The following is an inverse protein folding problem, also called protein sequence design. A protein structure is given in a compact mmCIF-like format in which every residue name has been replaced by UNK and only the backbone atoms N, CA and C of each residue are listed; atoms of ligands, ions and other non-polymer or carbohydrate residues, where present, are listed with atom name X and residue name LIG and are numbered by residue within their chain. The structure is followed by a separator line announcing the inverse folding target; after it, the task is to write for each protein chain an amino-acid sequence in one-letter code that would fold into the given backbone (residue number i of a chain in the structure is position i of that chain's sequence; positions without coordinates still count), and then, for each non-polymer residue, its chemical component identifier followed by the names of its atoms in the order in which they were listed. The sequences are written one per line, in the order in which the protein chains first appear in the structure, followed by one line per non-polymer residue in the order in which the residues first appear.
data_IF_538404227605
#
_entry.id   IF_538404227605
#
_cell.length_a   1.000
_cell.length_b   1.000
_cell.length_c   1.000
_cell.angle_alpha   90.00
_cell.angle_beta   90.00
_cell.angle_gamma   90.00
#
_symmetry.space_group_name_H-M   'P 1'
#
loop_
_entity.id
_entity.type
_entity.pdbx_description
1 polymer ?
#
# COMPACT_ATOMS: atom_id res chain seq x y z
N UNK A 1 11.17 -42.08 7.68
CA UNK A 1 11.60 -41.15 7.15
C UNK A 1 10.52 -40.22 6.08
N UNK A 2 9.34 -41.24 5.96
CA UNK A 2 7.76 -40.29 5.28
C UNK A 2 7.40 -39.04 6.27
N UNK A 3 7.46 -39.66 7.37
CA UNK A 3 7.14 -38.32 8.19
C UNK A 3 8.20 -36.57 8.14
N UNK A 4 9.18 -37.39 8.04
CA UNK A 4 10.39 -36.00 8.08
C UNK A 4 10.08 -35.22 6.33
N UNK A 5 9.73 -35.92 5.25
CA UNK A 5 9.55 -35.43 3.99
C UNK A 5 8.17 -34.99 4.49
N UNK A 6 6.97 -35.44 4.30
CA UNK A 6 6.05 -34.23 5.05
C UNK A 6 5.82 -33.03 5.57
N UNK A 7 6.76 -33.22 6.86
CA UNK A 7 6.51 -32.29 7.69
C UNK A 7 8.00 -30.97 6.92
N UNK A 8 8.99 -31.63 5.88
CA UNK A 8 9.30 -30.63 5.22
C UNK A 8 9.13 -29.75 4.04
N UNK A 9 7.87 -30.50 3.43
CA UNK A 9 6.87 -29.66 2.74
C UNK A 9 5.80 -28.71 3.21
N UNK A 10 5.34 -29.00 4.11
CA UNK A 10 4.64 -28.22 5.02
C UNK A 10 5.54 -26.55 5.63
N UNK A 11 6.60 -26.76 5.43
CA UNK A 11 7.83 -25.70 6.18
C UNK A 11 7.91 -25.06 5.08
N UNK A 12 7.86 -25.28 3.55
CA UNK A 12 8.28 -25.09 2.72
C UNK A 12 6.87 -24.38 2.10
N UNK A 13 5.71 -24.99 2.41
CA UNK A 13 4.69 -24.09 2.20
C UNK A 13 4.17 -23.11 2.92
N UNK A 14 4.74 -23.34 4.24
CA UNK A 14 4.56 -21.94 5.18
C UNK A 14 5.49 -20.97 4.48
N UNK A 15 6.25 -21.01 4.33
CA UNK A 15 6.93 -19.76 2.85
C UNK A 15 5.84 -19.04 2.28
N UNK A 16 4.71 -18.30 2.87
CA UNK A 16 3.37 -17.78 2.65
C UNK A 16 4.63 -16.50 2.25
N UNK A 17 4.08 -15.88 1.02
CA UNK A 17 4.29 -14.50 0.30
C UNK A 17 3.67 -13.32 1.37
N UNK A 18 4.88 -13.43 2.41
CA UNK A 18 5.00 -12.56 3.13
C UNK A 18 5.83 -11.15 2.44
N UNK A 19 5.16 -9.95 1.39
CA UNK A 19 5.62 -9.24 0.77
C UNK A 19 6.70 -8.23 2.37
N UNK A 20 7.64 -8.57 2.18
CA UNK A 20 8.56 -7.53 3.04
C UNK A 20 8.11 -6.23 2.88
N UNK A 21 7.30 -5.30 4.06
CA UNK A 21 7.40 -4.27 3.69
C UNK A 21 8.47 -3.49 3.29
N UNK A 22 8.91 -2.57 2.55
CA UNK A 22 10.30 -1.72 2.43
C UNK A 22 10.90 -1.30 3.86
N UNK A 23 12.25 -1.37 4.02
CA UNK A 23 12.81 -0.80 5.34
C UNK A 23 12.04 0.75 5.34
N UNK A 24 11.91 0.53 6.98
CA UNK A 24 11.04 2.33 7.07
C UNK A 24 9.82 2.63 6.74
N UNK A 25 9.28 1.56 6.21
CA UNK A 25 7.69 2.10 5.37
C UNK A 25 6.61 1.04 7.34
N UNK A 26 5.70 1.73 7.50
CA UNK A 26 4.43 0.90 7.83
C UNK A 26 3.26 0.43 6.61
N UNK A 27 2.57 -0.79 7.63
CA UNK A 27 1.23 -1.01 6.80
C UNK A 27 0.26 -0.36 7.76
N UNK A 28 -0.77 -0.53 6.97
CA UNK A 28 -2.14 0.29 7.36
C UNK A 28 -2.79 -0.65 8.38
N UNK A 29 -2.13 -2.50 8.76
CA UNK A 29 -2.35 -2.93 9.51
C UNK A 29 -1.23 -3.31 10.98
N UNK A 30 -0.95 -1.97 10.90
CA UNK A 30 0.21 -1.53 12.48
C UNK A 30 -0.27 -1.01 13.26
N UNK A 31 -0.28 -1.04 14.89
CA UNK A 31 -0.38 -0.71 15.66
C UNK A 31 -0.17 0.71 16.67
N UNK A 32 1.48 0.54 15.76
CA UNK A 32 2.37 1.56 16.54
C UNK A 32 2.83 2.68 15.83
N UNK A 33 2.63 4.06 15.97
CA UNK A 33 2.79 5.11 15.17
C UNK A 33 3.41 6.07 15.91
N UNK A 34 4.66 6.97 15.20
CA UNK A 34 5.11 8.11 15.57
C UNK A 34 5.75 8.97 14.59
N UNK A 35 5.69 10.36 14.86
CA UNK A 35 5.61 11.58 13.98
C UNK A 35 6.74 11.11 12.26
N UNK A 36 6.25 11.07 11.58
CA UNK A 36 7.29 11.02 10.61
C UNK A 36 7.47 9.66 9.89
N UNK A 37 6.81 8.27 10.58
CA UNK A 37 6.37 7.56 9.99
C UNK A 37 5.81 7.22 8.06
N UNK A 38 6.63 6.57 7.82
CA UNK A 38 6.12 6.34 6.20
C UNK A 38 4.81 5.25 6.29
N UNK A 39 3.61 5.60 5.76
CA UNK A 39 2.96 4.10 5.16
C UNK A 39 2.97 3.60 4.31
N UNK A 40 3.17 2.39 3.54
CA UNK A 40 3.03 1.76 2.23
C UNK A 40 1.60 2.24 1.72
N UNK A 41 1.42 3.08 0.83
CA UNK A 41 -0.08 3.43 0.14
C UNK A 41 -0.43 2.12 -0.45
N UNK A 42 -2.07 1.84 -0.33
CA UNK A 42 -1.83 0.97 -1.43
C UNK A 42 -2.19 1.93 -3.08
N UNK A 43 -1.71 0.86 -4.22
CA UNK A 43 -1.54 1.57 -5.37
C UNK A 43 -2.98 2.08 -5.75
N UNK A 44 -3.30 3.08 -5.62
CA UNK A 44 -4.31 4.02 -6.46
C UNK A 44 -4.08 4.46 -7.55
N UNK A 45 -4.88 3.76 -8.87
CA UNK A 45 -4.79 4.23 -10.50
C UNK A 45 -5.93 5.01 -10.53
N UNK A 46 -5.35 6.44 -11.54
CA UNK A 46 -6.12 6.93 -12.20
C UNK A 46 -5.93 7.23 -13.39
N UNK A 47 -7.15 7.64 -14.43
CA UNK A 47 -7.16 7.78 -15.67
C UNK A 47 -6.97 9.27 -15.88
N UNK A 48 -5.60 9.77 -16.75
CA UNK A 48 -5.84 10.86 -17.43
C UNK A 48 -6.50 11.12 -18.48
N UNK A 49 -7.10 9.98 -19.20
CA UNK A 49 -7.38 10.51 -21.00
C UNK A 49 -8.73 10.39 -20.26
N UNK A 50 -9.61 11.75 -20.21
CA UNK A 50 -10.79 11.86 -20.33
C UNK A 50 -11.61 12.99 -18.70
N UNK A 51 -10.38 12.90 -17.88
CA UNK A 51 -10.59 13.88 -16.80
C UNK A 51 -9.98 12.83 -15.83
N UNK A 52 -10.45 13.39 -14.42
CA UNK A 52 -9.33 12.85 -13.46
C UNK A 52 -10.35 11.92 -13.06
N UNK A 53 -10.51 10.42 -13.18
CA UNK A 53 -11.10 9.57 -13.11
C UNK A 53 -10.53 7.93 -12.35
N UNK A 54 -10.62 8.29 -11.39
CA UNK A 54 -10.48 6.88 -10.38
C UNK A 54 -10.90 5.12 -10.57
N UNK A 55 -9.40 4.74 -11.15
CA UNK A 55 -9.96 3.09 -11.40
C UNK A 55 -10.35 2.54 -10.91
N UNK A 56 -11.70 2.29 -10.72
CA UNK A 56 -12.23 1.09 -10.07
C UNK A 56 -11.75 -0.53 -9.29
N UNK A 57 -11.11 -0.94 -10.43
CA UNK A 57 -10.83 -2.48 -10.41
C UNK A 57 -9.56 -2.70 -8.75
N UNK A 58 -9.30 -1.74 -8.54
CA UNK A 58 -8.14 -1.64 -7.55
C UNK A 58 -8.72 -0.81 -6.33
N UNK A 59 -8.62 0.09 -6.89
CA UNK A 59 -8.70 1.64 -5.97
C UNK A 59 -10.04 1.89 -5.24
N UNK A 60 -11.02 1.04 -5.15
CA UNK A 60 -12.40 1.13 -4.37
C UNK A 60 -11.91 0.51 -2.89
N UNK A 61 -11.27 -0.29 -3.00
CA UNK A 61 -10.64 -1.38 -2.15
C UNK A 61 -9.77 -0.45 -1.14
N UNK A 62 -8.64 0.25 -1.83
CA UNK A 62 -7.47 0.70 -1.23
C UNK A 62 -8.06 2.14 -0.47
N UNK A 63 -8.89 2.76 -1.08
CA UNK A 63 -9.58 4.11 -0.77
C UNK A 63 -10.75 4.05 0.68
N UNK A 64 -10.87 2.56 0.88
CA UNK A 64 -11.85 2.11 2.05
C UNK A 64 -10.82 1.73 2.98
N UNK A 65 -9.73 1.25 2.67
CA UNK A 65 -8.42 1.22 3.74
C UNK A 65 -7.68 2.11 4.45
N UNK A 66 -7.77 3.34 3.33
CA UNK A 66 -7.27 4.79 3.75
C UNK A 66 -8.21 4.95 5.35
N UNK A 67 -9.32 5.63 4.23
CA UNK A 67 -10.60 6.03 5.18
C UNK A 67 -10.82 5.49 6.59
N UNK A 68 -10.67 4.12 6.38
CA UNK A 68 -10.86 3.50 8.07
C UNK A 68 -9.72 3.89 8.69
N UNK A 69 -8.68 3.70 8.16
CA UNK A 69 -7.43 4.10 8.77
C UNK A 69 -7.63 5.64 9.41
N UNK A 70 -8.08 6.88 8.66
CA UNK A 70 -7.54 8.33 9.36
C UNK A 70 -8.92 8.24 10.25
N UNK A 71 -10.23 7.42 9.87
CA UNK A 71 -10.93 7.78 10.85
C UNK A 71 -10.86 7.32 12.58
N UNK A 72 -9.83 5.67 12.31
CA UNK A 72 -9.74 5.30 13.38
C UNK A 72 -8.50 6.25 13.72
N UNK A 73 -7.76 6.94 13.40
CA UNK A 73 -6.98 7.77 14.23
C UNK A 73 -6.64 9.31 13.74
N UNK A 74 -8.39 9.66 14.57
CA UNK A 74 -8.59 11.00 14.10
C UNK A 74 -7.65 11.99 14.82
N UNK A 75 -6.95 12.02 15.71
CA UNK A 75 -5.80 13.10 16.31
C UNK A 75 -4.85 12.78 15.48
N UNK A 76 -4.20 12.43 13.87
CA UNK A 76 -3.53 12.21 13.54
C UNK A 76 -3.19 13.50 12.53
N UNK A 77 -2.04 14.30 11.95
CA UNK A 77 -2.17 15.21 10.70
C UNK A 77 -1.52 14.07 9.79
N UNK A 78 -2.24 14.01 8.80
CA UNK A 78 -1.60 13.37 7.45
C UNK A 78 -1.19 13.79 6.45
N UNK A 79 -0.24 13.53 5.87
CA UNK A 79 0.39 13.97 4.21
C UNK A 79 0.22 13.36 3.14
N UNK A 80 -0.39 13.84 2.23
CA UNK A 80 -0.60 12.64 1.07
C UNK A 80 -0.07 13.42 -0.13
N UNK A 81 1.34 12.15 -0.33
CA UNK A 81 1.94 12.76 -2.12
C UNK A 81 1.67 12.38 -3.00
N UNK A 82 1.48 13.27 -3.58
CA UNK A 82 0.88 12.47 -5.10
C UNK A 82 2.60 12.42 -5.94
N UNK A 83 2.89 11.14 -6.78
CA UNK A 83 4.04 10.74 -7.76
C UNK A 83 3.37 10.92 -9.05
N UNK A 84 4.06 11.12 -9.78
CA UNK A 84 4.08 11.06 -11.40
C UNK A 84 5.44 10.20 -11.98
N UNK A 85 5.31 9.49 -12.87
CA UNK A 85 6.29 8.78 -13.82
C UNK A 85 7.20 9.83 -14.22
N UNK A 86 8.18 9.52 -15.28
CA UNK A 86 8.84 10.08 -15.78
C UNK A 86 8.54 10.78 -17.05
N UNK A 87 7.27 10.23 -17.48
CA UNK A 87 7.13 10.28 -18.44
C UNK A 87 6.32 11.86 -18.49
N UNK A 88 6.29 12.14 -19.71
CA UNK A 88 5.75 14.15 -19.74
C UNK A 88 6.74 15.40 -19.79
N UNK A 89 6.07 16.65 -19.30
CA UNK A 89 7.24 17.18 -19.15
C UNK A 89 6.73 17.48 -17.79
N UNK A 90 7.62 18.50 -17.08
CA UNK A 90 7.59 18.84 -15.19
C UNK A 90 6.12 19.40 -15.19
N UNK A 91 6.04 20.62 -15.67
CA UNK A 91 4.91 21.10 -16.00
C UNK A 91 3.24 20.22 -16.26
N UNK A 92 3.33 19.45 -16.89
CA UNK A 92 2.32 18.55 -17.37
C UNK A 92 2.42 17.60 -16.13
N UNK A 93 3.29 16.89 -15.37
CA UNK A 93 3.45 16.33 -14.21
C UNK A 93 2.61 17.04 -12.75
N UNK A 94 2.79 18.30 -12.90
CA UNK A 94 2.60 18.77 -11.39
C UNK A 94 1.24 19.27 -11.91
N UNK A 95 0.32 19.03 -12.81
CA UNK A 95 -1.07 19.24 -12.69
C UNK A 95 -1.78 18.65 -12.60
#
# INVERSE_FOLDING_TARGET
MKNIISLLLIINFSMVYSQCVPLGYKSFSDTVFEKNYKILCPIITFNLSGGPGIQKENSDSSLIIIADFINSNENFIFEIGSHTDQRGSEKGNLI
#
